data_IF_094090379662
#
_entry.id   IF_094090379662
#
_cell.length_a   1.000
_cell.length_b   1.000
_cell.length_c   1.000
_cell.angle_alpha   90.00
_cell.angle_beta   90.00
_cell.angle_gamma   90.00
#
_symmetry.space_group_name_H-M   'P 1'
#
loop_
_entity.id
_entity.type
_entity.pdbx_description
1 polymer ?
#
# COMPACT_ATOMS: atom_id res chain seq x y z
N UNK A 1 1.21 -3.80 -18.90
CA UNK A 1 2.55 -3.13 -18.56
C UNK A 1 3.58 -4.38 -18.41
N UNK A 2 5.04 -4.31 -18.58
CA UNK A 2 6.03 -4.99 -18.61
C UNK A 2 6.42 -5.04 -17.00
N UNK A 3 6.33 -5.92 -16.32
CA UNK A 3 7.24 -6.09 -14.90
C UNK A 3 8.25 -7.11 -14.56
N UNK A 4 9.17 -6.71 -13.78
CA UNK A 4 9.86 -7.28 -13.70
C UNK A 4 10.05 -8.25 -12.20
N UNK A 5 9.44 -9.55 -12.06
CA UNK A 5 9.10 -9.96 -10.54
C UNK A 5 10.64 -11.09 -10.34
N UNK A 6 11.04 -10.53 -9.01
CA UNK A 6 12.21 -11.33 -8.39
C UNK A 6 11.45 -12.41 -7.11
N UNK A 7 11.39 -13.32 -7.21
CA UNK A 7 10.67 -13.99 -6.39
C UNK A 7 12.30 -14.19 -5.11
N UNK A 8 11.94 -13.74 -3.89
CA UNK A 8 12.85 -13.86 -3.17
C UNK A 8 12.34 -14.43 -1.93
N UNK A 9 13.26 -15.99 -2.00
CA UNK A 9 12.25 -17.12 -0.91
C UNK A 9 13.19 -17.15 0.12
N UNK A 10 12.84 -17.21 1.63
CA UNK A 10 13.78 -17.52 2.88
C UNK A 10 12.82 -19.25 2.40
N UNK A 11 14.11 -20.48 3.19
CA UNK A 11 13.89 -21.81 3.65
C UNK A 11 14.53 -21.46 4.92
N UNK A 12 13.66 -22.13 5.98
CA UNK A 12 14.28 -22.79 6.84
C UNK A 12 15.55 -23.78 7.26
N UNK A 13 16.65 -24.03 7.19
CA UNK A 13 17.49 -24.69 7.76
C UNK A 13 17.22 -25.83 8.67
N UNK A 14 17.26 -27.37 7.73
CA UNK A 14 17.09 -28.76 8.59
C UNK A 14 17.57 -28.28 10.08
N UNK A 15 18.62 -27.88 10.49
CA UNK A 15 19.73 -27.87 11.53
C UNK A 15 19.57 -26.68 12.37
N UNK A 16 18.57 -25.99 12.64
CA UNK A 16 17.59 -24.81 13.27
C UNK A 16 18.78 -24.05 14.01
N UNK A 17 18.91 -22.97 13.03
CA UNK A 17 19.62 -21.20 14.06
C UNK A 17 19.31 -20.74 12.88
N UNK A 18 18.67 -20.80 12.00
CA UNK A 18 18.76 -19.67 10.76
C UNK A 18 17.94 -20.39 9.13
N UNK A 19 18.03 -18.74 8.45
CA UNK A 19 16.74 -19.26 6.90
C UNK A 19 18.24 -18.93 6.34
N UNK A 20 17.95 -19.74 4.84
CA UNK A 20 18.72 -19.49 4.08
C UNK A 20 17.79 -18.86 2.84
N UNK A 21 18.27 -17.68 2.19
CA UNK A 21 17.35 -17.18 0.80
C UNK A 21 17.85 -17.51 -0.24
N UNK A 22 16.41 -17.78 -1.06
CA UNK A 22 16.90 -18.06 -2.73
C UNK A 22 16.04 -17.31 -3.29
N UNK A 23 16.91 -16.88 -4.67
CA UNK A 23 16.43 -15.80 -5.71
C UNK A 23 16.08 -17.07 -6.58
N UNK A 24 14.61 -16.92 -7.08
CA UNK A 24 14.07 -16.99 -8.60
C UNK A 24 13.40 -15.99 -9.36
N UNK A 25 13.72 -15.97 -10.84
CA UNK A 25 12.58 -15.40 -11.47
C UNK A 25 11.42 -15.88 -11.74
N UNK A 26 9.99 -14.60 -11.82
CA UNK A 26 9.09 -15.21 -11.52
C UNK A 26 8.11 -14.60 -12.79
N UNK A 27 7.55 -14.88 -13.74
CA UNK A 27 6.54 -14.70 -15.03
C UNK A 27 7.61 -13.68 -16.10
N UNK A 28 8.80 -14.42 -16.75
CA UNK A 28 9.34 -14.27 -17.43
C UNK A 28 8.95 -12.89 -18.35
N UNK A 29 9.49 -11.11 -18.50
CA UNK A 29 9.03 -10.80 -19.70
C UNK A 29 8.88 -11.33 -21.39
N UNK A 30 10.25 -12.02 -21.37
CA UNK A 30 9.81 -13.45 -22.88
C UNK A 30 10.82 -14.83 -22.20
N UNK A 31 10.72 -15.91 -23.25
CA UNK A 31 11.56 -16.73 -23.39
C UNK A 31 12.70 -16.99 -22.41
N UNK A 32 13.56 -16.81 -21.22
CA UNK A 32 14.69 -17.62 -20.38
C UNK A 32 14.95 -18.46 -20.06
N UNK A 33 15.70 -19.21 -20.02
CA UNK A 33 16.01 -20.80 -19.83
C UNK A 33 16.24 -20.27 -18.17
N UNK A 34 15.73 -21.43 -17.41
CA UNK A 34 16.17 -21.97 -15.80
C UNK A 34 15.78 -20.32 -14.71
N UNK A 35 14.53 -19.97 -15.71
CA UNK A 35 14.21 -18.64 -14.80
C UNK A 35 13.77 -19.01 -13.65
N UNK A 36 13.11 -20.34 -13.02
CA UNK A 36 12.23 -21.06 -11.90
C UNK A 36 13.42 -21.40 -10.97
N UNK A 37 14.81 -21.22 -11.56
CA UNK A 37 15.72 -22.12 -10.78
C UNK A 37 15.69 -21.32 -9.43
N UNK A 38 16.05 -22.10 -8.01
CA UNK A 38 16.48 -21.17 -6.73
C UNK A 38 17.90 -21.27 -7.01
N UNK A 39 18.51 -19.93 -6.67
CA UNK A 39 19.90 -19.38 -6.56
C UNK A 39 20.17 -19.14 -5.07
N UNK A 40 20.51 -19.59 -4.69
CA UNK A 40 21.34 -19.32 -2.89
C UNK A 40 21.58 -17.24 -2.88
N UNK A 41 21.19 -16.89 -2.33
CA UNK A 41 20.78 -15.02 -2.23
C UNK A 41 21.96 -15.03 -0.81
N UNK A 42 23.36 -15.32 -1.01
CA UNK A 42 24.60 -14.92 0.08
C UNK A 42 24.68 -13.19 0.17
N UNK A 43 23.86 -13.08 1.16
CA UNK A 43 24.57 -11.50 1.73
C UNK A 43 24.77 -11.23 2.34
N UNK A 44 25.48 -10.13 3.37
CA UNK A 44 25.50 -10.21 4.58
C UNK A 44 24.91 -9.21 5.49
N UNK A 45 23.22 -9.75 5.96
CA UNK A 45 22.14 -8.82 6.51
C UNK A 45 22.66 -7.46 7.77
N UNK A 46 23.57 -8.46 8.22
CA UNK A 46 24.11 -7.93 9.61
C UNK A 46 24.93 -6.53 9.41
N UNK A 47 26.13 -6.71 8.28
CA UNK A 47 26.67 -5.83 7.36
C UNK A 47 26.05 -4.91 7.01
N UNK A 48 25.32 -5.25 5.98
CA UNK A 48 24.56 -3.88 5.11
C UNK A 48 23.60 -3.31 6.18
N UNK A 49 22.64 -3.78 7.03
CA UNK A 49 21.69 -3.55 7.91
C UNK A 49 22.67 -1.89 8.74
N UNK A 50 23.54 -2.45 9.41
CA UNK A 50 24.57 -1.69 10.00
C UNK A 50 25.00 -0.48 9.10
N UNK A 51 25.65 -0.82 8.14
CA UNK A 51 25.79 0.71 7.15
C UNK A 51 24.45 1.47 6.82
N UNK A 52 23.33 0.62 6.72
CA UNK A 52 22.26 1.26 6.52
C UNK A 52 21.74 2.40 7.71
N UNK A 53 21.97 1.72 8.79
CA UNK A 53 21.81 3.04 10.38
C UNK A 53 23.06 3.34 10.28
N UNK A 54 23.76 3.71 9.94
CA UNK A 54 24.91 4.48 10.65
C UNK A 54 24.88 5.94 10.37
N UNK A 55 24.68 6.67 11.31
CA UNK A 55 24.46 8.34 11.89
C UNK A 55 25.52 8.52 12.23
N UNK A 56 25.99 9.76 11.99
CA UNK A 56 26.10 10.16 10.89
C UNK A 56 27.29 9.25 9.56
N UNK A 57 26.68 8.78 8.05
CA UNK A 57 27.07 8.29 7.56
C UNK A 57 28.36 8.43 7.07
N UNK A 58 29.45 7.24 7.00
CA UNK A 58 30.71 6.82 6.77
C UNK A 58 31.17 7.07 5.44
N UNK A 59 30.10 7.40 4.66
CA UNK A 59 30.04 7.41 3.02
C UNK A 59 28.82 7.37 2.20
N UNK A 60 29.21 7.04 0.71
CA UNK A 60 28.11 6.82 -0.02
C UNK A 60 27.27 5.33 0.58
N UNK A 61 26.96 5.18 2.10
CA UNK A 61 26.41 4.39 2.38
C UNK A 61 25.17 3.37 1.76
N UNK A 62 24.17 4.24 0.92
CA UNK A 62 22.90 3.83 0.65
C UNK A 62 23.51 3.27 -1.04
N UNK A 63 24.67 4.15 -1.55
CA UNK A 63 25.03 3.35 -2.98
C UNK A 63 25.80 1.99 -2.74
N UNK A 64 26.59 2.09 -1.80
CA UNK A 64 27.19 0.77 -1.38
C UNK A 64 26.47 -0.81 -0.98
N UNK A 65 25.34 -0.16 -0.17
CA UNK A 65 24.43 -1.12 -0.08
C UNK A 65 23.44 -1.22 -1.39
N UNK A 66 23.02 -0.57 -2.17
CA UNK A 66 22.42 -0.81 -3.36
C UNK A 66 23.54 -1.52 -4.66
N UNK A 67 24.67 -1.31 -4.63
CA UNK A 67 25.40 -2.22 -5.34
C UNK A 67 25.80 -3.27 -4.96
N UNK A 68 25.66 -3.59 -3.79
CA UNK A 68 25.93 -4.88 -3.74
C UNK A 68 24.30 -5.99 -3.65
N UNK A 69 23.37 -5.46 -3.43
CA UNK A 69 21.81 -5.82 -3.61
C UNK A 69 21.92 -6.42 -5.14
N UNK A 70 22.20 -5.34 -6.04
CA UNK A 70 21.83 -5.49 -7.55
C UNK A 70 22.66 -6.43 -7.78
N UNK A 71 24.26 -6.66 -7.53
CA UNK A 71 25.11 -7.46 -8.06
C UNK A 71 25.06 -8.95 -7.36
N UNK A 72 24.08 -9.47 -5.99
CA UNK A 72 23.52 -10.24 -5.54
C UNK A 72 22.44 -10.49 -6.57
N UNK A 73 21.48 -9.58 -6.44
CA UNK A 73 20.88 -10.67 -7.80
C UNK A 73 21.28 -10.80 -9.10
N UNK A 74 22.04 -10.23 -9.59
CA UNK A 74 22.55 -10.53 -10.87
C UNK A 74 23.29 -11.50 -11.05
N UNK A 75 23.56 -12.05 -9.48
CA UNK A 75 24.14 -13.59 -9.47
C UNK A 75 23.51 -14.56 -10.11
N UNK A 76 22.05 -14.43 -10.11
CA UNK A 76 21.16 -15.03 -10.83
C UNK A 76 20.83 -15.21 -12.62
N UNK A 77 21.61 -15.33 -13.16
CA UNK A 77 21.43 -15.01 -14.66
C UNK A 77 20.45 -15.13 -15.18
N UNK A 78 19.00 -15.52 -14.85
CA UNK A 78 17.75 -15.16 -15.16
C UNK A 78 17.40 -13.21 -14.82
N UNK A 79 17.92 -13.23 -13.87
CA UNK A 79 17.32 -12.44 -12.96
C UNK A 79 17.78 -11.05 -13.52
N UNK A 80 19.39 -11.13 -13.85
CA UNK A 80 20.45 -10.40 -14.53
C UNK A 80 19.60 -9.99 -16.14
N UNK A 81 19.42 -11.04 -16.13
CA UNK A 81 18.84 -10.84 -18.25
C UNK A 81 17.52 -10.00 -18.13
N UNK A 82 16.66 -10.52 -17.27
CA UNK A 82 15.18 -9.72 -16.81
C UNK A 82 15.45 -7.92 -16.48
N UNK A 83 16.58 -8.16 -15.40
CA UNK A 83 16.56 -6.38 -15.39
C UNK A 83 17.44 -5.62 -16.22
N UNK A 84 18.71 -6.26 -17.11
CA UNK A 84 19.11 -5.96 -18.10
C UNK A 84 17.34 -5.37 -19.61
N UNK A 85 17.02 -6.29 -19.38
CA UNK A 85 15.77 -6.10 -20.30
C UNK A 85 15.07 -4.94 -19.97
N UNK A 86 14.92 -4.88 -18.55
CA UNK A 86 13.50 -3.63 -17.81
C UNK A 86 14.98 -2.39 -18.20
N UNK A 87 16.27 -2.40 -18.54
CA UNK A 87 16.79 -0.86 -18.45
C UNK A 87 16.85 -0.76 -20.09
N UNK A 88 16.41 -1.64 -21.11
CA UNK A 88 16.28 -1.17 -22.36
C UNK A 88 15.06 -0.79 -22.65
N UNK A 89 14.15 -0.85 -21.92
CA UNK A 89 13.06 -0.40 -22.05
C UNK A 89 12.86 1.14 -22.05
N UNK A 90 12.17 1.83 -22.57
CA UNK A 90 11.38 3.39 -23.27
C UNK A 90 10.47 3.67 -22.09
N UNK A 91 9.55 2.51 -21.84
CA UNK A 91 9.07 3.06 -20.94
C UNK A 91 8.48 2.06 -19.62
N UNK A 92 7.86 2.09 -18.41
CA UNK A 92 7.84 2.37 -16.92
C UNK A 92 7.84 0.56 -17.27
N UNK A 93 9.12 -0.26 -16.68
CA UNK A 93 9.29 -1.46 -16.53
C UNK A 93 9.53 -1.08 -14.83
N UNK A 94 8.43 -1.66 -13.81
CA UNK A 94 8.59 -1.81 -12.47
C UNK A 94 9.37 -3.10 -12.10
N UNK A 95 10.10 -2.89 -10.61
CA UNK A 95 10.85 -4.24 -10.43
C UNK A 95 10.38 -4.46 -9.35
N UNK A 96 9.99 -5.45 -8.80
CA UNK A 96 9.08 -6.08 -7.86
C UNK A 96 9.68 -7.49 -7.35
N UNK A 97 9.62 -7.08 -5.92
CA UNK A 97 10.27 -8.05 -5.17
C UNK A 97 9.12 -8.95 -4.23
N UNK A 98 8.94 -10.52 -4.69
CA UNK A 98 8.55 -11.44 -4.19
C UNK A 98 8.67 -12.00 -2.87
N UNK A 99 8.11 -11.40 -1.76
CA UNK A 99 8.68 -11.75 -0.36
C UNK A 99 8.53 -12.83 -0.07
N UNK A 100 8.96 -14.56 -0.14
CA UNK A 100 7.94 -15.39 0.35
C UNK A 100 9.21 -16.62 1.54
N UNK A 101 7.83 -15.96 2.64
CA UNK A 101 8.73 -16.87 3.85
C UNK A 101 9.24 -16.08 4.88
N UNK A 102 10.14 -15.09 4.37
CA UNK A 102 11.32 -14.43 4.96
C UNK A 102 11.19 -13.14 5.26
N UNK A 103 11.64 -12.91 7.05
CA UNK A 103 11.43 -11.78 7.44
C UNK A 103 12.62 -10.56 6.86
N UNK A 104 13.55 -11.55 7.00
CA UNK A 104 15.21 -11.52 6.96
C UNK A 104 15.31 -10.59 5.18
N UNK A 105 14.36 -11.57 4.29
CA UNK A 105 14.40 -11.00 3.22
C UNK A 105 13.48 -9.54 3.33
N UNK A 106 12.67 -9.73 4.01
CA UNK A 106 11.76 -8.16 4.24
C UNK A 106 12.91 -7.04 4.32
N UNK A 107 13.93 -7.35 5.66
CA UNK A 107 14.46 -6.80 6.09
C UNK A 107 15.61 -5.54 5.22
N UNK A 108 15.97 -6.18 4.16
CA UNK A 108 16.66 -5.62 3.15
C UNK A 108 16.04 -4.15 3.33
N UNK A 109 17.02 -3.31 2.35
CA UNK A 109 16.54 -2.23 1.77
C UNK A 109 16.49 -2.36 0.08
N UNK A 110 15.65 -2.50 -0.30
CA UNK A 110 15.42 -3.41 -1.58
C UNK A 110 15.56 -1.84 -2.37
N UNK A 111 14.98 -0.99 -1.80
CA UNK A 111 14.55 0.59 -2.64
C UNK A 111 15.92 1.07 -2.64
N UNK A 112 16.95 0.55 -1.98
CA UNK A 112 18.26 1.22 -2.47
C UNK A 112 18.95 0.27 -4.05
N UNK A 113 18.81 -0.18 -4.16
CA UNK A 113 19.34 -0.87 -5.85
C UNK A 113 19.52 0.37 -6.84
N UNK A 114 20.82 -0.23 -6.95
CA UNK A 114 21.38 0.93 -7.81
C UNK A 114 22.31 0.65 -9.01
N UNK A 115 22.31 0.73 -10.17
CA UNK A 115 23.34 0.69 -11.23
C UNK A 115 24.20 2.12 -11.66
N UNK A 116 25.61 1.78 -11.76
CA UNK A 116 26.35 2.60 -11.98
C UNK A 116 26.17 3.31 -13.39
N UNK A 117 25.28 3.05 -14.35
CA UNK A 117 24.91 4.11 -15.69
C UNK A 117 23.39 4.04 -15.73
N UNK A 118 22.58 3.56 -14.02
CA UNK A 118 21.14 4.38 -14.05
C UNK A 118 20.99 5.08 -13.07
N UNK A 119 21.83 4.80 -11.58
CA UNK A 119 21.24 5.52 -10.95
C UNK A 119 20.68 4.65 -9.88
N UNK A 120 20.15 5.35 -8.90
CA UNK A 120 19.37 4.56 -8.13
C UNK A 120 17.83 4.32 -9.04
N UNK A 121 17.16 3.29 -9.29
CA UNK A 121 16.28 2.43 -9.73
C UNK A 121 15.11 3.31 -9.26
N UNK A 122 14.37 3.08 -7.80
CA UNK A 122 13.39 3.72 -7.47
C UNK A 122 13.22 5.13 -7.13
N UNK A 123 14.81 6.05 -7.57
CA UNK A 123 14.14 7.39 -7.66
C UNK A 123 13.68 7.55 -9.74
N UNK A 124 14.03 6.39 -10.49
CA UNK A 124 14.03 6.55 -11.73
C UNK A 124 12.41 6.16 -12.38
N UNK A 125 11.90 7.14 -12.94
CA UNK A 125 10.51 6.81 -13.92
C UNK A 125 9.83 5.93 -14.08
N UNK A 126 11.16 4.87 -14.36
CA UNK A 126 10.90 3.95 -15.40
C UNK A 126 11.60 2.82 -14.64
N UNK A 127 11.77 2.72 -13.36
CA UNK A 127 11.77 1.27 -12.50
C UNK A 127 11.43 1.82 -11.27
N UNK A 128 10.09 2.12 -10.94
CA UNK A 128 9.71 1.85 -9.31
C UNK A 128 9.92 0.69 -8.84
N UNK A 129 10.16 0.52 -7.60
CA UNK A 129 10.64 -0.63 -6.81
C UNK A 129 9.06 -0.70 -5.97
N UNK A 130 8.62 -1.73 -5.68
CA UNK A 130 7.51 -2.19 -4.87
C UNK A 130 8.10 -3.83 -4.33
N UNK A 131 6.94 -4.41 -3.44
CA UNK A 131 7.34 -5.63 -2.76
C UNK A 131 5.69 -5.91 -2.54
N UNK A 132 5.95 -7.54 -3.20
CA UNK A 132 4.37 -8.59 -3.23
C UNK A 132 4.98 -9.05 -2.15
N UNK A 133 3.49 -9.27 -1.36
CA UNK A 133 3.60 -10.15 -0.42
C UNK A 133 2.64 -11.51 -0.72
N UNK A 134 3.49 -12.61 -0.16
CA UNK A 134 3.39 -14.08 -0.64
C UNK A 134 2.47 -14.74 -0.69
N UNK A 135 1.48 -14.77 0.61
CA UNK A 135 0.59 -15.85 0.93
C UNK A 135 -1.03 -15.19 1.02
N UNK A 136 -1.76 -15.10 -0.21
CA UNK A 136 -2.95 -14.36 -0.43
C UNK A 136 -4.37 -15.28 -1.18
N UNK A 137 -5.30 -15.66 -0.96
CA UNK A 137 -5.67 -16.11 -1.93
C UNK A 137 -5.92 -15.27 -3.34
N UNK A 138 -5.58 -15.34 -4.75
CA UNK A 138 -5.63 -14.76 -5.66
C UNK A 138 -7.24 -14.15 -5.81
N UNK A 139 -6.87 -12.85 -5.80
CA UNK A 139 -7.91 -11.62 -5.83
C UNK A 139 -8.09 -11.45 -7.90
N UNK A 140 -9.15 -12.18 -8.02
CA UNK A 140 -9.67 -12.69 -9.68
C UNK A 140 -10.37 -11.63 -10.16
N UNK A 141 -10.72 -10.41 -9.65
CA UNK A 141 -11.71 -9.68 -10.00
C UNK A 141 -11.33 -8.32 -10.16
N UNK A 142 -11.83 -7.94 -11.42
CA UNK A 142 -11.72 -6.06 -11.80
C UNK A 142 -12.69 -5.42 -10.60
N UNK A 143 -12.16 -4.53 -10.27
CA UNK A 143 -12.82 -3.73 -9.18
C UNK A 143 -13.30 -2.78 -10.01
N UNK A 144 -14.80 -2.62 -9.33
CA UNK A 144 -15.46 -1.47 -10.25
C UNK A 144 -15.52 0.11 -9.52
N UNK A 145 -15.42 1.16 -10.03
CA UNK A 145 -15.42 2.19 -9.56
C UNK A 145 -16.42 3.80 -9.86
N UNK A 146 -17.17 3.90 -9.10
CA UNK A 146 -18.20 5.10 -9.62
C UNK A 146 -18.03 6.46 -8.80
N UNK A 147 -18.09 7.58 -9.26
CA UNK A 147 -17.53 8.71 -8.73
C UNK A 147 -18.27 8.61 -7.53
N UNK A 148 -17.99 9.94 -6.32
CA UNK A 148 -16.31 9.89 -6.06
C UNK A 148 -16.04 9.38 -5.79
N UNK A 149 -14.36 9.96 -5.90
CA UNK A 149 -13.64 9.10 -5.39
C UNK A 149 -13.48 9.63 -3.82
N UNK A 150 -13.67 8.27 -2.88
CA UNK A 150 -13.59 8.80 -1.73
C UNK A 150 -12.27 8.89 -1.06
N UNK A 151 -12.39 9.50 -0.23
CA UNK A 151 -10.53 9.50 0.78
C UNK A 151 -11.33 9.49 2.17
N UNK A 152 -10.66 8.31 3.21
CA UNK A 152 -10.63 8.64 4.59
C UNK A 152 -9.53 8.69 5.08
N UNK A 153 -9.06 9.65 6.11
CA UNK A 153 -8.01 9.96 6.45
C UNK A 153 -8.44 9.70 8.24
N UNK A 154 -7.30 9.27 8.93
CA UNK A 154 -7.28 9.22 10.32
C UNK A 154 -6.28 9.23 10.50
N UNK A 155 -6.29 10.97 11.55
CA UNK A 155 -5.28 11.39 12.23
C UNK A 155 -5.26 11.77 13.43
N UNK A 156 -4.67 11.18 14.10
CA UNK A 156 -4.81 10.79 15.72
C UNK A 156 -3.73 10.29 16.26
N UNK A 157 -2.72 10.91 16.41
CA UNK A 157 -1.21 10.12 17.13
C UNK A 157 -1.09 11.59 18.22
N UNK A 158 -1.16 10.62 19.76
CA UNK A 158 -0.60 11.34 20.47
C UNK A 158 0.39 12.24 21.27
N UNK A 159 0.45 13.27 21.44
CA UNK A 159 2.07 13.97 21.17
C UNK A 159 2.32 14.23 19.63
N UNK A 160 2.03 14.23 18.64
CA UNK A 160 2.41 14.21 17.75
C UNK A 160 1.49 15.27 16.85
N UNK A 161 1.54 16.13 17.00
CA UNK A 161 0.06 17.21 16.24
C UNK A 161 0.12 17.02 14.68
N UNK A 162 -1.16 16.55 14.07
CA UNK A 162 -1.46 16.17 13.18
C UNK A 162 -1.72 17.55 12.27
N UNK A 163 -1.28 18.78 12.47
CA UNK A 163 -1.87 20.10 12.26
C UNK A 163 -1.22 19.76 10.75
N UNK A 164 -0.06 19.17 10.62
CA UNK A 164 1.23 19.59 9.17
C UNK A 164 0.79 18.65 8.37
N UNK A 165 0.01 17.44 9.02
CA UNK A 165 -0.40 16.16 8.51
C UNK A 165 -1.85 16.61 7.52
N UNK A 166 -2.63 17.35 8.04
CA UNK A 166 -3.54 17.65 7.09
C UNK A 166 -3.44 18.76 6.34
N UNK A 167 -2.87 19.59 7.07
CA UNK A 167 -2.23 20.87 6.11
C UNK A 167 -1.52 20.05 4.29
N UNK A 168 -1.14 18.86 4.54
CA UNK A 168 -0.27 18.62 4.05
C UNK A 168 -0.77 17.80 2.66
N UNK A 169 -2.07 16.73 3.66
CA UNK A 169 -3.25 16.25 2.84
C UNK A 169 -4.39 16.85 1.92
N UNK A 170 -4.90 18.26 2.60
CA UNK A 170 -5.70 18.83 2.19
C UNK A 170 -4.73 20.08 0.58
N UNK A 171 -3.30 20.41 1.16
CA UNK A 171 -2.85 20.88 0.01
C UNK A 171 -2.97 19.67 -1.43
N UNK A 172 -2.61 18.60 -1.25
CA UNK A 172 -2.51 17.64 -2.60
C UNK A 172 -4.14 17.40 -2.89
N UNK A 173 -5.08 17.34 -1.79
CA UNK A 173 -6.36 16.99 -2.57
C UNK A 173 -7.22 18.58 -3.19
N UNK A 174 -7.08 19.28 -2.90
CA UNK A 174 -7.45 20.86 -3.40
C UNK A 174 -6.26 20.98 -4.13
N UNK A 175 -5.31 20.64 -4.56
CA UNK A 175 -4.16 21.01 -5.62
C UNK A 175 -4.46 20.11 -6.63
N UNK A 176 -4.98 18.55 -6.55
CA UNK A 176 -5.51 17.76 -7.77
C UNK A 176 -6.49 18.42 -8.46
N UNK A 177 -6.23 18.13 -9.94
CA UNK A 177 -7.34 18.70 -10.91
C UNK A 177 -8.22 17.34 -11.73
N UNK A 178 -8.54 17.08 -10.94
CA UNK A 178 -9.47 15.70 -10.72
C UNK A 178 -10.27 16.17 -11.85
N UNK A 179 -10.63 15.06 -12.54
CA UNK A 179 -12.16 15.09 -13.42
C UNK A 179 -13.20 14.29 -12.75
N UNK A 180 -12.76 13.56 -11.52
CA UNK A 180 -13.79 13.05 -10.70
C UNK A 180 -14.10 13.98 -9.61
N UNK A 181 -15.02 13.63 -9.07
CA UNK A 181 -15.64 14.67 -7.81
C UNK A 181 -14.92 13.57 -6.90
N UNK A 182 -14.23 14.65 -5.40
CA UNK A 182 -13.62 13.71 -4.40
C UNK A 182 -14.75 13.63 -3.13
N UNK A 183 -14.46 12.92 -2.36
CA UNK A 183 -15.09 13.06 -1.35
C UNK A 183 -14.23 12.65 0.03
N UNK A 184 -14.58 13.65 1.02
CA UNK A 184 -13.68 13.19 2.16
C UNK A 184 -14.20 13.06 3.40
N UNK A 185 -13.71 11.65 4.17
CA UNK A 185 -14.34 11.46 5.94
C UNK A 185 -13.16 11.09 6.49
N UNK A 186 -13.33 12.92 8.08
CA UNK A 186 -11.89 12.76 8.11
C UNK A 186 -11.88 12.51 9.76
N UNK A 187 -11.20 11.82 10.38
CA UNK A 187 -11.17 11.33 11.60
C UNK A 187 -10.00 11.85 12.76
N UNK A 188 -10.25 12.66 13.88
CA UNK A 188 -9.11 13.50 14.54
C UNK A 188 -9.39 13.40 15.90
N UNK A 189 -8.43 12.72 17.11
CA UNK A 189 -8.52 12.97 18.50
C UNK A 189 -9.19 14.82 18.73
N UNK A 190 -8.21 15.52 18.34
CA UNK A 190 -8.44 16.54 18.60
C UNK A 190 -9.29 17.74 18.43
N UNK A 191 -10.33 18.50 19.04
CA UNK A 191 -11.70 19.03 19.21
C UNK A 191 -11.33 20.16 17.86
N UNK A 192 -9.84 20.96 18.66
CA UNK A 192 -9.30 22.16 18.14
C UNK A 192 -9.19 22.22 16.14
N UNK A 193 -8.08 20.92 16.43
CA UNK A 193 -8.01 20.36 14.66
C UNK A 193 -9.42 19.64 13.95
N UNK A 194 -10.57 19.34 14.71
CA UNK A 194 -12.05 19.18 13.99
C UNK A 194 -12.17 20.55 13.45
N UNK A 195 -12.44 21.10 14.19
CA UNK A 195 -13.28 22.55 13.90
C UNK A 195 -12.68 23.49 12.71
N UNK A 196 -11.47 23.39 12.84
CA UNK A 196 -9.94 23.85 11.71
C UNK A 196 -10.33 22.83 10.66
N UNK A 197 -10.05 21.55 10.88
CA UNK A 197 -10.97 20.75 9.04
C UNK A 197 -12.28 21.31 8.92
N UNK A 198 -13.23 21.57 9.68
CA UNK A 198 -14.15 21.89 8.72
C UNK A 198 -14.01 22.81 8.93
N UNK A 199 -13.87 24.51 9.34
CA UNK A 199 -13.41 25.51 8.11
C UNK A 199 -12.96 25.20 6.88
N UNK A 200 -11.46 24.42 7.13
CA UNK A 200 -10.61 24.52 5.87
C UNK A 200 -11.48 23.30 4.46
N UNK A 201 -12.49 22.77 4.84
CA UNK A 201 -13.18 21.95 3.78
C UNK A 201 -14.44 22.97 3.71
N UNK A 202 -15.02 23.76 4.37
CA UNK A 202 -16.08 24.64 3.91
C UNK A 202 -15.93 25.56 3.19
N UNK A 203 -14.16 25.63 2.61
CA UNK A 203 -13.41 27.02 2.33
C UNK A 203 -13.10 27.14 1.00
N UNK A 204 -12.75 25.70 0.96
CA UNK A 204 -12.17 25.05 -0.05
C UNK A 204 -13.80 24.35 -1.02
N UNK A 205 -14.71 23.86 -1.02
CA UNK A 205 -15.76 23.42 -0.93
C UNK A 205 -15.44 22.29 -1.35
N UNK A 206 -14.71 21.28 -0.50
CA UNK A 206 -14.87 20.21 -0.25
C UNK A 206 -15.54 19.02 0.49
N UNK A 207 -16.30 18.50 -0.44
CA UNK A 207 -17.46 17.50 -0.04
C UNK A 207 -16.67 16.49 0.97
N UNK A 208 -17.25 16.62 2.07
CA UNK A 208 -16.50 15.59 3.08
C UNK A 208 -17.27 15.83 4.39
N UNK A 209 -16.97 15.05 5.43
CA UNK A 209 -17.20 14.50 7.19
C UNK A 209 -16.11 14.74 8.08
N UNK A 210 -16.22 15.51 9.03
CA UNK A 210 -15.19 15.71 10.21
C UNK A 210 -15.85 14.65 11.31
N UNK A 211 -15.00 13.86 11.49
CA UNK A 211 -15.73 13.29 13.22
C UNK A 211 -14.61 13.27 14.02
N UNK A 212 -14.95 13.01 15.23
CA UNK A 212 -14.24 13.21 16.53
C UNK A 212 -13.97 11.67 17.07
N UNK A 213 -12.74 11.14 17.01
CA UNK A 213 -12.36 9.59 17.88
C UNK A 213 -12.78 9.44 19.16
N UNK A 214 -13.99 8.79 19.42
CA UNK A 214 -13.87 8.73 20.41
C UNK A 214 -14.05 6.90 21.13
N UNK A 215 -14.43 6.08 20.28
CA UNK A 215 -13.82 4.30 20.56
C UNK A 215 -13.37 3.64 19.07
N UNK A 216 -12.63 2.74 18.98
CA UNK A 216 -12.60 1.94 18.04
C UNK A 216 -13.17 1.47 17.14
N UNK A 217 -14.54 1.05 17.68
CA UNK A 217 -15.88 0.19 17.09
C UNK A 217 -16.55 1.26 16.65
N UNK A 218 -16.64 2.82 16.81
CA UNK A 218 -17.14 3.37 15.67
C UNK A 218 -16.31 3.68 14.16
N UNK A 219 -15.06 3.91 14.81
CA UNK A 219 -14.14 4.21 13.66
C UNK A 219 -14.52 2.37 12.63
N UNK A 220 -14.50 1.54 13.27
CA UNK A 220 -14.41 0.31 12.01
C UNK A 220 -15.88 0.26 11.34
N UNK A 221 -17.08 0.69 12.06
CA UNK A 221 -18.45 0.84 11.35
C UNK A 221 -18.52 1.91 10.36
N UNK A 222 -17.93 2.96 10.19
CA UNK A 222 -17.78 4.24 9.31
C UNK A 222 -16.64 3.47 8.60
N UNK A 223 -15.70 3.37 8.72
CA UNK A 223 -14.87 2.57 7.68
C UNK A 223 -15.74 1.69 6.93
N UNK A 224 -16.21 0.72 6.78
CA UNK A 224 -17.20 0.00 6.44
C UNK A 224 -18.68 0.37 5.40
N UNK A 225 -19.08 1.93 6.22
CA UNK A 225 -20.03 2.30 5.99
C UNK A 225 -19.53 3.58 4.59
N UNK A 226 -18.51 4.15 4.90
CA UNK A 226 -18.12 5.41 4.00
C UNK A 226 -17.33 4.12 2.81
N UNK A 227 -16.26 3.36 3.17
CA UNK A 227 -15.71 2.39 2.22
C UNK A 227 -15.30 3.18 1.88
N UNK A 228 -14.07 3.05 1.59
CA UNK A 228 -13.06 4.30 0.91
C UNK A 228 -12.03 3.60 -0.03
N UNK A 229 -11.94 4.36 -0.89
CA UNK A 229 -11.01 4.36 -2.35
C UNK A 229 -9.46 3.85 -1.34
N UNK A 230 -9.31 5.43 -0.83
CA UNK A 230 -8.50 5.70 -0.17
C UNK A 230 -7.97 5.80 1.24
N UNK A 231 -7.63 4.96 1.71
CA UNK A 231 -7.00 4.78 3.35
C UNK A 231 -6.25 5.47 3.98
N UNK A 232 -5.90 6.88 4.60
CA UNK A 232 -4.84 7.45 5.26
C UNK A 232 -4.94 6.86 6.46
N UNK A 233 -3.56 6.07 7.55
CA UNK A 233 -3.51 6.66 8.51
C UNK A 233 -2.79 7.00 9.00
N UNK A 234 -3.02 8.43 9.70
CA UNK A 234 -1.58 9.17 10.53
C UNK A 234 -1.37 8.63 12.01
N UNK A 235 -1.33 7.85 12.99
CA UNK A 235 -1.43 7.39 14.07
C UNK A 235 0.26 6.70 14.54
N UNK A 236 0.25 5.98 15.93
CA UNK A 236 1.29 5.58 16.09
C UNK A 236 1.26 3.94 15.64
N UNK A 237 2.34 3.83 15.20
CA UNK A 237 2.77 1.94 14.72
C UNK A 237 3.53 1.47 15.50
N UNK A 238 3.01 0.12 15.94
CA UNK A 238 4.31 -0.60 16.49
C UNK A 238 4.48 -2.24 16.06
N UNK A 239 5.87 -2.03 15.67
CA UNK A 239 6.42 -3.48 14.79
C UNK A 239 6.28 -4.52 15.85
N UNK A 240 6.90 -5.67 15.70
CA UNK A 240 7.24 -7.06 16.04
C UNK A 240 5.99 -7.76 16.71
N UNK A 241 6.54 -8.56 17.25
CA UNK A 241 5.98 -9.82 17.65
C UNK A 241 4.07 -9.38 17.91
N UNK A 242 4.00 -8.70 18.47
CA UNK A 242 2.43 -7.96 17.64
C UNK A 242 2.31 -6.92 17.28
N UNK A 243 2.34 -6.64 16.02
CA UNK A 243 1.99 -5.27 15.28
C UNK A 243 0.59 -4.65 15.29
N UNK A 244 0.50 -4.14 15.98
CA UNK A 244 -0.34 -3.48 16.04
C UNK A 244 -0.84 -1.42 15.75
N UNK A 245 -1.49 -0.64 15.55
CA UNK A 245 -1.77 0.73 15.15
C UNK A 245 -2.44 1.34 16.47
N UNK A 246 -2.11 2.25 16.72
CA UNK A 246 -2.18 2.69 18.12
C UNK A 246 -3.09 4.68 18.08
N UNK A 247 -3.99 4.56 18.04
CA UNK A 247 -5.02 5.78 17.74
C UNK A 247 -5.46 6.67 19.35
N UNK A 248 -5.49 7.79 19.20
CA UNK A 248 -5.54 8.97 20.39
C UNK A 248 -7.26 9.43 20.58
N UNK A 249 -7.54 8.73 21.55
CA UNK A 249 -9.13 9.57 21.49
C UNK A 249 -9.34 10.73 22.08
N UNK A 250 -10.31 11.45 21.65
CA UNK A 250 -10.41 12.65 22.13
C UNK A 250 -10.12 12.72 23.67
N UNK A 251 -10.69 11.77 24.38
CA UNK A 251 -10.88 11.74 26.27
C UNK A 251 -9.01 12.13 26.14
N UNK A 252 -7.98 11.12 25.70
CA UNK A 252 -6.55 10.93 25.61
C UNK A 252 -5.79 12.14 25.32
N UNK A 253 -6.39 13.14 24.09
CA UNK A 253 -5.51 14.13 23.99
C UNK A 253 -6.05 15.32 25.04
N UNK A 254 -7.73 15.31 25.70
CA UNK A 254 -8.10 15.71 26.69
C UNK A 254 -7.44 15.83 28.13
N UNK A 255 -6.97 14.35 28.65
CA UNK A 255 -6.01 14.01 29.85
C UNK A 255 -4.58 14.54 30.03
N UNK A 256 -4.09 14.28 28.19
CA UNK A 256 -2.51 14.54 28.31
C UNK A 256 -1.71 13.30 28.56
N UNK A 257 -2.77 12.16 28.86
CA UNK A 257 -1.84 11.03 29.54
C UNK A 257 -1.39 10.30 28.40
N UNK A 258 -0.15 10.09 28.06
CA UNK A 258 0.15 9.55 26.72
C UNK A 258 -0.38 8.34 26.16
N UNK A 259 -1.57 7.74 26.50
CA UNK A 259 -2.06 6.42 26.05
C UNK A 259 -2.81 6.57 24.99
N UNK A 260 -2.37 5.98 23.87
CA UNK A 260 -3.67 5.53 22.95
C UNK A 260 -4.43 5.01 23.31
N UNK A 261 -6.06 5.10 23.27
CA UNK A 261 -7.19 3.71 23.97
C UNK A 261 -7.54 3.25 23.12
N UNK A 262 -7.26 3.54 21.64
CA UNK A 262 -7.82 3.11 20.50
C UNK A 262 -6.52 2.16 20.00
N UNK A 263 -6.55 0.83 20.40
CA UNK A 263 -5.81 0.00 19.76
C UNK A 263 -6.35 -1.19 19.13
N UNK A 264 -5.80 -0.90 16.97
CA UNK A 264 -6.18 -1.70 16.20
C UNK A 264 -4.91 -2.60 15.59
N UNK A 265 -5.46 -4.24 15.54
CA UNK A 265 -4.62 -5.46 15.39
C UNK A 265 -5.11 -5.16 13.66
N UNK A 266 -4.11 -5.29 12.50
CA UNK A 266 -4.28 -5.99 11.42
C UNK A 266 -5.67 -6.72 10.85
N UNK A 267 -6.07 -7.40 11.73
CA UNK A 267 -6.95 -8.39 11.44
C UNK A 267 -8.58 -8.06 11.73
N UNK A 268 -8.83 -6.98 12.68
CA UNK A 268 -9.92 -6.04 13.09
C UNK A 268 -10.31 -5.21 11.61
N UNK A 269 -8.89 -4.81 10.58
CA UNK A 269 -8.97 -4.08 9.40
C UNK A 269 -9.87 -5.19 8.28
N UNK A 270 -9.44 -6.16 8.52
CA UNK A 270 -10.16 -7.45 7.24
C UNK A 270 -11.82 -7.40 6.91
N UNK A 271 -11.95 -6.77 5.71
CA UNK A 271 -12.74 -6.85 5.20
C UNK A 271 -13.89 -5.75 5.72
N UNK A 272 -13.17 -4.78 6.28
CA UNK A 272 -13.42 -3.12 6.63
C UNK A 272 -12.89 -2.58 5.24
N UNK A 273 -13.38 -1.63 4.81
CA UNK A 273 -13.82 -0.81 3.50
C UNK A 273 -13.24 -1.52 1.98
N UNK A 274 -13.97 -2.62 2.19
CA UNK A 274 -13.93 -3.48 0.80
C UNK A 274 -13.43 -2.87 -1.05
N UNK A 275 -13.87 -1.65 -0.57
CA UNK A 275 -13.46 -0.65 -1.93
C UNK A 275 -12.39 -0.29 -2.26
N UNK A 276 -11.25 -0.48 -0.45
CA UNK A 276 -10.08 0.21 -0.97
C UNK A 276 -8.97 -0.21 -1.78
N UNK A 277 -8.71 0.60 -2.06
CA UNK A 277 -7.11 0.07 -3.44
C UNK A 277 -5.91 0.44 -3.03
N UNK A 278 -5.81 1.33 -1.77
CA UNK A 278 -4.54 1.60 -1.20
C UNK A 278 -4.94 1.94 0.38
N UNK A 279 -4.18 1.29 1.27
CA UNK A 279 -3.86 2.11 2.75
C UNK A 279 -2.49 2.57 3.33
N UNK A 280 -2.67 3.95 3.33
CA UNK A 280 -0.96 4.62 3.56
C UNK A 280 -0.84 5.03 5.07
N UNK A 281 -0.11 3.99 5.82
CA UNK A 281 0.27 3.87 7.36
C UNK A 281 1.52 4.79 7.09
N UNK A 282 1.35 6.44 7.53
CA UNK A 282 1.92 7.14 7.84
C UNK A 282 2.23 7.36 9.42
N UNK A 283 3.15 5.87 10.01
CA UNK A 283 2.92 5.41 11.37
C UNK A 283 4.17 5.20 11.21
N UNK A 284 4.78 5.17 11.97
CA UNK A 284 6.53 4.51 12.62
C UNK A 284 6.06 3.22 13.07
N UNK A 285 7.04 2.84 12.01
CA UNK A 285 7.36 1.06 11.93
C UNK A 285 6.50 0.25 10.65
N UNK A 286 5.24 0.71 10.04
CA UNK A 286 3.94 0.76 9.77
C UNK A 286 4.77 -0.59 8.44
N UNK A 287 6.14 -0.59 8.16
CA UNK A 287 6.55 -1.37 6.64
C UNK A 287 7.70 -1.97 7.39
N UNK A 288 7.91 -1.67 9.03
CA UNK A 288 9.26 -2.87 9.29
C UNK A 288 9.18 -4.22 9.42
N UNK A 289 9.41 -4.71 8.68
CA UNK A 289 10.40 -6.51 9.27
C UNK A 289 11.35 -6.36 9.90
N UNK A 290 11.20 -6.57 11.37
CA UNK A 290 12.31 -6.44 12.19
C UNK A 290 12.22 -7.66 13.16
N UNK A 291 12.99 -8.04 13.99
CA UNK A 291 12.86 -9.27 15.05
C UNK A 291 11.99 -10.35 14.84
N UNK A 292 12.27 -11.08 13.96
CA UNK A 292 11.31 -12.28 13.90
C UNK A 292 9.59 -12.09 13.44
N UNK A 293 9.29 -10.81 12.46
CA UNK A 293 7.68 -10.38 12.90
C UNK A 293 7.89 -9.45 11.50
N UNK A 294 6.58 -9.85 10.79
CA UNK A 294 6.00 -8.92 9.99
C UNK A 294 5.21 -7.88 10.20
N UNK A 295 5.55 -6.69 9.42
CA UNK A 295 5.12 -5.53 8.79
C UNK A 295 3.56 -5.07 8.64
N UNK A 296 3.51 -4.49 9.49
CA UNK A 296 1.73 -4.16 9.46
C UNK A 296 1.34 -3.83 7.55
N UNK A 297 1.95 -3.31 6.93
CA UNK A 297 2.12 -2.97 5.58
C UNK A 297 1.40 -4.66 5.12
N UNK A 298 2.87 -5.88 5.19
CA UNK A 298 2.50 -6.72 5.00
C UNK A 298 1.19 -7.94 5.52
N UNK A 299 0.63 -7.54 6.93
CA UNK A 299 -0.42 -8.01 7.51
C UNK A 299 -1.39 -7.35 6.84
N UNK A 300 -1.86 -6.48 6.32
CA UNK A 300 -3.15 -5.88 5.82
C UNK A 300 -3.23 -6.14 4.04
N UNK A 301 -2.46 -6.76 3.79
CA UNK A 301 -2.23 -7.39 2.15
C UNK A 301 -2.67 -8.65 2.45
N UNK A 302 -2.58 -9.15 3.64
CA UNK A 302 -3.26 -10.56 4.15
C UNK A 302 -4.30 -9.93 4.78
N UNK A 303 -4.93 -9.20 4.83
CA UNK A 303 -6.14 -9.14 5.55
C UNK A 303 -7.32 -8.37 4.46
N UNK A 304 -6.85 -8.34 3.50
CA UNK A 304 -7.27 -8.06 1.93
C UNK A 304 -7.10 -6.81 1.33
N UNK A 305 -6.52 -6.13 1.71
CA UNK A 305 -6.30 -4.87 0.89
C UNK A 305 -4.92 -5.11 -0.34
N UNK A 306 -5.52 -4.30 -1.36
CA UNK A 306 -4.80 -4.65 -2.48
C UNK A 306 -3.02 -3.82 -2.43
N UNK A 307 -2.64 -3.02 -1.99
CA UNK A 307 -1.65 -1.99 -1.64
C UNK A 307 -1.63 -1.45 -0.48
N UNK A 308 -0.80 -1.59 0.16
CA UNK A 308 -0.56 -0.93 1.87
C UNK A 308 1.02 -0.36 1.37
N UNK A 309 1.47 1.28 1.60
CA UNK A 309 2.41 1.74 2.08
C UNK A 309 2.58 1.69 3.38
N UNK A 310 3.63 1.26 3.53
CA UNK A 310 4.40 1.69 5.17
C UNK A 310 5.73 1.99 5.48
N UNK A 311 6.29 2.81 6.38
CA UNK A 311 7.34 2.98 6.67
C UNK A 311 8.25 2.42 7.35
N UNK A 312 9.44 1.95 7.48
CA UNK A 312 10.14 1.03 7.37
C UNK A 312 11.11 1.29 8.85
N UNK A 313 11.39 2.33 8.98
CA UNK A 313 11.81 3.15 10.65
C UNK A 313 10.49 4.07 10.62
N UNK A 314 10.98 4.84 12.02
CA UNK A 314 10.44 5.97 12.74
C UNK A 314 10.63 6.96 11.67
N UNK A 315 9.89 8.17 11.36
CA UNK A 315 9.93 8.39 10.55
C UNK A 315 9.73 10.53 11.60
N UNK A 316 9.85 11.58 10.81
CA UNK A 316 9.39 12.49 11.87
C UNK A 316 8.46 13.28 11.17
N UNK A 317 7.70 13.92 12.06
CA UNK A 317 6.69 14.95 11.38
C UNK A 317 6.52 15.30 10.15
N UNK A 318 7.84 15.97 10.10
CA UNK A 318 7.62 17.09 8.80
C UNK A 318 8.10 15.43 7.51
N UNK A 319 8.89 14.94 7.68
CA UNK A 319 9.22 13.94 6.70
C UNK A 319 7.90 13.13 6.12
N UNK A 320 6.73 13.13 6.94
CA UNK A 320 5.35 12.74 6.88
C UNK A 320 4.65 13.59 6.07
N UNK A 321 4.91 14.78 6.36
CA UNK A 321 3.63 15.87 6.20
C UNK A 321 4.67 15.83 4.56
N UNK A 322 5.63 15.93 4.19
CA UNK A 322 6.45 15.95 2.93
C UNK A 322 5.77 14.59 2.34
N UNK A 323 6.08 14.10 2.65
CA UNK A 323 5.45 12.60 2.21
C UNK A 323 4.40 12.70 1.83
N UNK A 324 3.02 12.64 2.58
CA UNK A 324 2.21 12.94 2.43
C UNK A 324 1.43 13.76 1.10
N UNK A 325 2.28 15.28 1.44
CA UNK A 325 2.04 16.33 0.16
C UNK A 325 2.03 15.68 -0.70
N UNK A 326 3.30 15.18 -1.40
CA UNK A 326 3.82 14.90 -3.30
C UNK A 326 3.13 13.71 -3.18
N UNK A 327 3.13 12.40 -2.27
CA UNK A 327 2.68 10.81 -2.96
C UNK A 327 0.93 11.40 -2.88
N UNK A 328 0.28 12.00 -2.51
CA UNK A 328 -1.31 12.24 -2.58
C UNK A 328 -0.83 13.12 -4.08
N UNK A 329 -0.39 14.28 -4.15
CA UNK A 329 -0.49 15.21 -5.06
C UNK A 329 0.11 13.58 -6.57
N UNK A 330 1.05 13.22 -6.02
CA UNK A 330 1.48 11.97 -7.55
C UNK A 330 0.31 11.00 -7.58
N UNK A 331 -0.29 10.72 -6.85
CA UNK A 331 -0.96 9.28 -6.80
C UNK A 331 -2.62 9.77 -7.08
N UNK A 332 -3.16 11.41 -6.93
CA UNK A 332 -4.33 11.69 -7.63
C UNK A 332 -3.74 11.96 -9.01
N UNK A 333 -3.14 12.29 -9.84
CA UNK A 333 -2.35 12.88 -11.02
C UNK A 333 -2.89 11.66 -11.67
N UNK A 334 -1.91 10.42 -11.14
CA UNK A 334 -1.86 9.17 -11.86
C UNK A 334 -3.44 8.55 -12.09
N UNK A 335 -4.06 8.65 -10.87
CA UNK A 335 -5.06 7.64 -10.90
C UNK A 335 -6.08 8.55 -12.49
N UNK A 336 -6.33 10.04 -11.83
CA UNK A 336 -6.56 10.93 -13.25
C UNK A 336 -6.41 11.02 -14.36
N UNK A 337 -5.16 10.39 -14.60
CA UNK A 337 -5.02 9.97 -16.32
C UNK A 337 -5.05 8.53 -16.55
N UNK A 338 -5.24 7.62 -15.70
CA UNK A 338 -5.85 6.46 -15.67
C UNK A 338 -7.21 5.87 -15.80
N UNK A 339 -8.22 6.38 -14.92
CA UNK A 339 -9.21 6.06 -14.72
C UNK A 339 -9.97 6.99 -15.52
N UNK A 340 -9.93 5.99 -16.94
CA UNK A 340 -11.09 6.19 -17.96
C UNK A 340 -12.84 5.91 -17.81
N UNK A 341 -13.81 6.01 -18.59
CA UNK A 341 -14.80 5.84 -18.32
C UNK A 341 -15.08 4.77 -19.22
N UNK A 342 -14.98 3.23 -18.59
CA UNK A 342 -15.84 2.21 -19.27
C UNK A 342 -14.37 1.21 -19.84
N UNK A 343 -13.22 1.87 -19.13
CA UNK A 343 -12.16 0.87 -19.59
C UNK A 343 -11.81 0.24 -18.42
N UNK A 344 -11.37 -1.15 -18.79
CA UNK A 344 -10.38 -1.55 -16.74
C UNK A 344 -9.20 -1.07 -17.36
N UNK A 345 -8.31 -0.64 -16.47
CA UNK A 345 -6.88 -0.05 -16.33
C UNK A 345 -6.51 -1.15 -15.10
N UNK A 346 -5.02 -1.17 -15.30
CA UNK A 346 -3.91 -1.47 -14.34
C UNK A 346 -3.37 -0.36 -13.79
N UNK A 347 -3.73 -0.08 -12.39
CA UNK A 347 -2.93 0.90 -12.08
C UNK A 347 -1.95 0.78 -11.39
N UNK A 348 -0.62 1.22 -11.92
CA UNK A 348 0.95 0.52 -11.36
C UNK A 348 1.52 1.52 -10.05
N UNK A 349 0.93 1.45 -8.89
CA UNK A 349 0.95 2.47 -7.91
C UNK A 349 2.08 1.84 -7.26
N UNK A 350 3.23 1.63 -8.10
CA UNK A 350 4.87 1.83 -7.53
C UNK A 350 5.40 3.50 -8.25
N UNK A 351 4.95 3.00 -9.35
CA UNK A 351 4.64 4.51 -10.46
C UNK A 351 5.15 5.85 -9.13
N UNK A 352 3.99 5.85 -8.29
CA UNK A 352 3.10 7.13 -7.27
C UNK A 352 4.07 7.39 -6.41
N UNK A 353 5.27 6.13 -6.00
CA UNK A 353 6.31 6.37 -4.81
C UNK A 353 7.67 7.40 -5.56
N UNK A 354 7.80 7.68 -6.88
CA UNK A 354 8.88 8.62 -7.39
C UNK A 354 9.08 9.54 -6.80
N UNK A 355 8.02 10.35 -6.95
CA UNK A 355 7.66 11.92 -6.68
C UNK A 355 7.78 12.11 -5.17
N UNK A 356 7.75 11.35 -4.04
CA UNK A 356 7.80 11.69 -2.54
C UNK A 356 9.08 10.84 -2.39
N UNK A 357 9.68 9.88 -3.03
CA UNK A 357 10.89 9.94 -2.64
C UNK A 357 12.08 10.81 -3.33
N UNK A 358 12.00 11.44 -4.45
CA UNK A 358 12.77 12.54 -5.09
C UNK A 358 12.88 13.99 -3.89
N UNK A 359 11.27 14.08 -3.42
CA UNK A 359 11.29 15.69 -2.14
C UNK A 359 11.37 14.84 -1.02
N UNK A 360 12.05 13.68 -0.53
CA UNK A 360 12.22 13.15 0.42
C UNK A 360 14.29 13.42 0.43
N UNK A 361 14.59 13.11 -0.81
CA UNK A 361 16.24 12.79 -1.11
C UNK A 361 16.51 14.56 -1.10
N UNK A 362 15.42 15.60 -1.55
CA UNK A 362 15.75 16.71 -2.05
C UNK A 362 16.33 18.20 -0.77
N UNK A 363 15.17 17.59 0.38
CA UNK A 363 15.77 18.00 1.37
C UNK A 363 17.06 18.25 2.15
N UNK A 364 17.89 17.35 1.39
CA UNK A 364 18.98 17.19 1.95
C UNK A 364 20.23 17.55 0.58
N UNK A 365 19.67 18.03 -0.45
CA UNK A 365 19.80 18.96 -1.42
C UNK A 365 20.83 20.35 -0.80
N UNK A 366 22.16 20.57 -1.40
CA UNK A 366 22.40 21.66 -0.77
C UNK A 366 23.53 22.14 -1.57
N UNK A 367 24.30 23.73 -1.11
CA UNK A 367 25.36 23.66 -2.23
C UNK A 367 26.61 22.79 -2.22
N UNK A 368 26.65 21.81 -1.36
CA UNK A 368 27.70 20.30 -1.39
C UNK A 368 27.16 19.82 -2.05
N UNK A 369 25.88 19.54 -2.01
CA UNK A 369 25.21 17.75 -2.87
C UNK A 369 24.51 18.12 -3.76
N UNK A 370 24.65 17.42 -4.68
CA UNK A 370 24.33 17.23 -5.99
C UNK A 370 22.79 16.12 -5.27
N UNK A 371 21.70 16.29 -6.61
CA UNK A 371 21.22 15.29 -6.01
C UNK A 371 21.26 13.94 -5.69
N UNK A 372 22.44 13.40 -6.59
CA UNK A 372 22.77 11.95 -6.55
C UNK A 372 23.87 11.68 -5.41
N UNK A 373 24.48 12.47 -4.44
CA UNK A 373 25.25 12.55 -3.24
C UNK A 373 24.12 12.58 -2.39
N UNK A 374 23.44 13.53 -2.53
CA UNK A 374 22.01 13.31 -1.07
C UNK A 374 21.29 12.04 -1.45
N UNK A 375 21.11 11.18 -2.16
CA UNK A 375 20.49 9.99 -2.29
C UNK A 375 21.60 8.90 -1.81
N UNK A 376 22.27 9.27 -1.97
CA UNK A 376 23.96 8.19 -1.50
C UNK A 376 24.41 8.28 -0.42
N UNK A 377 23.73 9.20 0.24
CA UNK A 377 24.20 10.15 2.01
C UNK A 377 23.12 9.42 2.61
N UNK A 378 21.81 9.84 2.31
CA UNK A 378 20.61 10.08 3.17
C UNK A 378 19.73 8.79 3.13
N UNK A 379 18.98 8.58 3.91
CA UNK A 379 18.56 6.87 3.93
C UNK A 379 16.89 7.26 3.58
N UNK A 380 16.47 8.38 3.88
CA UNK A 380 15.17 8.83 4.11
C UNK A 380 14.17 8.45 2.81
N UNK A 381 14.55 8.76 1.73
CA UNK A 381 13.99 8.58 0.80
C UNK A 381 13.58 6.68 0.07
N UNK A 382 14.27 5.77 1.07
CA UNK A 382 14.08 4.53 0.87
C UNK A 382 13.09 4.04 2.33
N UNK A 383 12.92 5.27 2.92
CA UNK A 383 11.97 4.87 4.45
C UNK A 383 10.11 4.33 3.88
N UNK A 384 9.34 4.68 2.72
CA UNK A 384 8.06 4.62 2.18
C UNK A 384 8.38 3.23 1.35
N UNK A 385 7.62 2.49 2.12
CA UNK A 385 7.48 0.51 1.02
C UNK A 385 6.25 0.54 0.57
N UNK A 386 5.98 0.11 -0.43
CA UNK A 386 4.76 -0.45 -0.99
C UNK A 386 4.59 -1.82 -0.98
N UNK A 387 3.72 -2.69 -0.22
CA UNK A 387 3.98 -3.98 0.00
C UNK A 387 2.56 -4.07 -1.42
N UNK A 388 2.02 -5.06 -2.32
CA UNK A 388 1.14 -4.96 -3.26
C UNK A 388 0.65 -6.74 -3.26
N UNK A 389 -0.27 -7.07 -3.63
CA UNK A 389 -1.15 -8.32 -4.01
C UNK A 389 0.18 -8.64 -5.26
N UNK A 390 0.26 -10.14 -5.31
CA UNK A 390 0.61 -10.75 -6.59
C UNK A 390 -0.24 -10.23 -7.78
N UNK A 391 -1.34 -10.52 -7.66
CA UNK A 391 -2.72 -9.89 -8.60
C UNK A 391 -2.53 -8.40 -8.95
N UNK A 392 -2.39 -7.91 -10.11
CA UNK A 392 -2.42 -5.99 -10.32
C UNK A 392 -3.78 -6.07 -10.05
N UNK A 393 -3.57 -4.33 -9.58
CA UNK A 393 -5.14 -3.77 -9.25
C UNK A 393 -5.32 -3.52 -10.70
N UNK A 394 -6.38 -4.08 -10.80
CA UNK A 394 -7.43 -3.48 -12.20
C UNK A 394 -8.96 -2.99 -11.62
N UNK A 395 -8.97 -1.99 -12.40
CA UNK A 395 -9.68 -0.86 -12.21
C UNK A 395 -10.76 -1.09 -13.31
N UNK A 396 -11.99 -0.82 -13.33
CA UNK A 396 -13.38 -0.39 -14.38
C UNK A 396 -14.18 0.81 -13.98
N UNK A 397 -14.27 1.94 -14.46
CA UNK A 397 -14.58 3.24 -14.03
C UNK A 397 -16.19 3.03 -14.94
N UNK A 398 -17.27 2.69 -13.95
CA UNK A 398 -19.03 2.39 -14.69
C UNK A 398 -19.14 3.90 -14.62
N UNK A 399 -20.18 4.21 -15.11
CA UNK A 399 -21.20 5.57 -14.92
C UNK A 399 -22.14 4.60 -13.83
N UNK A 400 -22.50 6.03 -13.66
CA UNK A 400 -23.26 5.92 -11.88
C UNK A 400 -24.72 5.12 -12.96
N UNK A 401 -25.29 4.09 -11.88
CA UNK A 401 -26.83 3.57 -12.15
C UNK A 401 -27.57 4.84 -11.80
N UNK A 402 -28.17 5.44 -12.36
CA UNK A 402 -29.19 6.24 -11.58
C UNK A 402 -30.31 5.71 -11.14
N UNK A 403 -30.45 3.97 -10.93
CA UNK A 403 -31.58 3.79 -10.34
C UNK A 403 -31.09 2.48 -8.90
N UNK A 404 -30.29 2.58 -9.10
CA UNK A 404 -29.03 1.90 -7.62
C UNK A 404 -28.01 2.46 -7.14
N UNK A 405 -27.72 2.35 -6.01
CA UNK A 405 -26.57 3.19 -5.39
C UNK A 405 -25.63 2.04 -5.64
N UNK A 406 -24.23 1.99 -5.39
CA UNK A 406 -22.73 1.81 -5.64
C UNK A 406 -23.38 0.68 -4.46
N UNK A 407 -23.29 1.63 -3.80
CA UNK A 407 -23.69 0.08 -2.05
C UNK A 407 -24.82 -0.91 -2.60
N UNK A 408 -25.96 -0.50 -3.41
CA UNK A 408 -27.28 -1.23 -3.46
C UNK A 408 -26.60 -2.48 -3.94
N UNK A 409 -26.27 -1.70 -5.50
CA UNK A 409 -25.38 -2.93 -6.74
C UNK A 409 -24.61 -3.55 -5.85
N UNK A 410 -23.08 -3.29 -4.69
CA UNK A 410 -22.43 -4.45 -4.14
C UNK A 410 -23.27 -5.48 -3.23
N UNK A 411 -23.90 -5.03 -2.51
CA UNK A 411 -24.72 -5.99 -1.67
C UNK A 411 -25.62 -6.58 -2.82
N UNK A 412 -26.32 -6.31 -3.81
CA UNK A 412 -27.10 -7.51 -4.74
C UNK A 412 -25.80 -8.09 -5.11
N UNK A 413 -24.83 -7.76 -5.64
CA UNK A 413 -23.61 -8.42 -6.30
C UNK A 413 -22.85 -9.95 -5.51
N UNK A 414 -22.99 -9.01 -4.10
CA UNK A 414 -22.44 -9.83 -3.12
C UNK A 414 -23.16 -10.69 -2.47
N UNK A 415 -24.27 -10.40 -2.70
CA UNK A 415 -25.50 -11.68 -1.92
C UNK A 415 -25.35 -12.66 -3.62
N UNK A 416 -25.83 -12.06 -4.44
CA UNK A 416 -25.33 -13.59 -5.76
C UNK A 416 -24.26 -14.39 -5.86
N UNK A 417 -23.10 -13.74 -5.45
CA UNK A 417 -21.86 -14.52 -5.23
C UNK A 417 -21.62 -15.70 -4.20
N UNK A 418 -22.79 -14.86 -3.34
CA UNK A 418 -22.94 -15.96 -1.74
C UNK A 418 -23.45 -17.22 -2.22
N UNK A 419 -24.85 -17.05 -2.90
CA UNK A 419 -25.86 -18.13 -3.30
C UNK A 419 -25.37 -18.87 -4.22
N UNK A 420 -24.37 -18.34 -5.33
CA UNK A 420 -23.65 -18.90 -6.52
C UNK A 420 -22.29 -20.17 -6.16
N UNK A 421 -21.93 -19.33 -5.03
CA UNK A 421 -21.04 -19.87 -4.27
C UNK A 421 -21.56 -21.19 -2.90
N UNK A 422 -22.29 -20.83 -2.72
CA UNK A 422 -23.07 -22.14 -2.03
C UNK A 422 -23.86 -23.30 -2.90
N UNK A 423 -24.38 -22.77 -4.07
CA UNK A 423 -24.92 -23.72 -4.86
C UNK A 423 -23.65 -24.43 -5.79
N UNK A 424 -22.65 -23.68 -6.00
CA UNK A 424 -21.44 -24.59 -6.75
C UNK A 424 -20.91 -25.29 -5.42
N UNK A 425 -20.51 -25.33 -4.25
CA UNK A 425 -20.53 -25.87 -3.14
C UNK A 425 -21.05 -26.94 -2.16
N UNK A 426 -22.78 -26.90 -2.94
CA UNK A 426 -23.72 -27.71 -2.23
C UNK A 426 -23.30 -29.22 -2.12
N UNK A 427 -22.96 -29.57 -0.81
CA UNK A 427 -22.87 -31.10 0.06
C UNK A 427 -24.16 -31.93 -1.09
N UNK A 428 -23.62 -33.19 -1.67
CA UNK A 428 -24.53 -34.04 -2.91
C UNK A 428 -25.73 -34.33 -1.94
N UNK A 429 -26.21 -34.14 -0.47
CA UNK A 429 -27.25 -34.82 0.51
C UNK A 429 -28.37 -33.99 0.12
N UNK A 430 -27.42 -32.33 -0.10
CA UNK A 430 -28.52 -30.89 0.41
C UNK A 430 -29.92 -31.29 -0.25
N UNK A 431 -30.87 -30.81 0.11
CA UNK A 431 -32.36 -31.16 0.07
C UNK A 431 -32.74 -30.69 -2.07
N UNK A 432 -33.19 -30.90 -2.44
CA UNK A 432 -33.77 -30.31 -3.46
C UNK A 432 -34.57 -29.17 -3.31
N UNK A 433 -35.58 -29.18 -2.37
CA UNK A 433 -36.23 -27.67 -2.49
C UNK A 433 -35.33 -27.01 -1.81
N UNK A 434 -34.03 -27.20 -1.10
CA UNK A 434 -33.34 -26.36 -0.74
C UNK A 434 -32.20 -25.56 -2.09
N UNK A 435 -32.11 -26.60 -3.02
CA UNK A 435 -31.23 -25.85 -4.38
C UNK A 435 -32.54 -25.08 -5.14
N UNK A 436 -33.80 -25.40 -5.27
CA UNK A 436 -34.43 -24.93 -5.96
C UNK A 436 -35.06 -23.45 -5.22
N UNK A 437 -34.91 -23.36 -4.02
CA UNK A 437 -34.75 -21.87 -3.49
C UNK A 437 -33.43 -20.58 -3.23
N UNK A 438 -32.62 -21.56 -3.54
CA UNK A 438 -31.67 -21.15 -4.03
C UNK A 438 -31.13 -20.64 -5.63
N UNK A 439 -31.84 -21.23 -6.34
CA UNK A 439 -31.52 -21.18 -7.79
C UNK A 439 -33.09 -20.24 -8.23
N UNK A 440 -33.70 -19.89 -7.41
CA UNK A 440 -35.12 -19.21 -7.03
C UNK A 440 -34.49 -17.42 -7.16
N UNK A 441 -33.54 -17.56 -5.91
CA UNK A 441 -33.16 -16.16 -5.27
C UNK A 441 -32.06 -16.06 -6.14
N UNK A 442 -31.12 -16.75 -7.03
CA UNK A 442 -29.93 -16.37 -7.95
C UNK A 442 -30.60 -15.67 -8.92
N UNK A 443 -32.17 -16.14 -9.80
CA UNK A 443 -32.67 -15.18 -10.53
C UNK A 443 -33.01 -14.04 -9.85
N UNK A 444 -33.62 -14.07 -8.73
CA UNK A 444 -34.53 -12.91 -7.96
C UNK A 444 -33.10 -12.07 -7.98
N UNK A 445 -32.62 -11.92 -7.99
CA UNK A 445 -31.16 -10.77 -7.41
C UNK A 445 -30.78 -10.57 -8.53
N UNK A 446 -30.76 -11.49 -9.70
CA UNK A 446 -30.24 -11.41 -11.33
C UNK A 446 -30.91 -10.39 -11.63
N UNK A 447 -32.74 -10.42 -11.77
CA UNK A 447 -33.91 -9.43 -11.77
C UNK A 447 -33.63 -7.94 -11.47
N UNK A 448 -33.26 -7.83 -10.10
CA UNK A 448 -32.91 -6.77 -9.38
C UNK A 448 -31.50 -5.71 -10.29
N UNK A 449 -30.93 -6.90 -10.11
CA UNK A 449 -29.00 -5.70 -11.06
C UNK A 449 -29.66 -5.58 -12.27
N UNK A 450 -30.33 -6.50 -13.07
CA UNK A 450 -30.71 -5.86 -14.62
C UNK A 450 -31.93 -4.59 -14.43
N UNK A 451 -32.94 -4.22 -13.56
CA UNK A 451 -33.44 -2.99 -13.42
C UNK A 451 -34.74 -3.38 -13.44
N UNK A 452 -35.24 -5.01 -13.68
CA UNK A 452 -36.54 -5.37 -14.35
C UNK A 452 -37.94 -4.88 -13.12
N UNK A 453 -38.48 -4.42 -12.86
CA UNK A 453 -39.92 -3.97 -12.40
C UNK A 453 -40.12 -5.35 -12.22
N UNK A 454 -39.84 -6.24 -10.61
CA UNK A 454 -40.81 -6.98 -10.09
C UNK A 454 -42.02 -7.04 -9.91
#
# INVERSE_FOLDING_TARGET
>A
MSRVVVRVAGVPNEDDAGEQIFLSLEDPPFDIKDFEKLHPFECPSGSLMKLFYEEPPSGENMRAIGEALLGKLGDHPAVATAVQYAFQQNDCCPLYLRLIGSETAAAYPWETLFDAGNGFLALEDRWPIARIAAQIPREKDVRTFTSPLKVMAVMSAIGVPADDEWTALRQALVGAQLKQELEVDVWVGEKTLAERIRSDLATDGLPGTVNLLTEGPELLRDLQRFDPHLLHLFCHGQGGTSPLLKLATRRDHYLREGNSSVVLEPLQLRNRGRSTWLVTLNSCEGGSDSDGARSIAYLLIGAGYPAVIGMRDPVSSADAALFTRSFYGSLLDHLDSHLVNGEEVEIELAASLVTPRRQLRDKYINAHHTPREAAALHRDWTLPVLYVRPDPLRIERVAADPKHSTIDRRNSTDYLNTLMKYRLEAPPDTPPDALRRVDAEIRRALTVLEGGDG
#
